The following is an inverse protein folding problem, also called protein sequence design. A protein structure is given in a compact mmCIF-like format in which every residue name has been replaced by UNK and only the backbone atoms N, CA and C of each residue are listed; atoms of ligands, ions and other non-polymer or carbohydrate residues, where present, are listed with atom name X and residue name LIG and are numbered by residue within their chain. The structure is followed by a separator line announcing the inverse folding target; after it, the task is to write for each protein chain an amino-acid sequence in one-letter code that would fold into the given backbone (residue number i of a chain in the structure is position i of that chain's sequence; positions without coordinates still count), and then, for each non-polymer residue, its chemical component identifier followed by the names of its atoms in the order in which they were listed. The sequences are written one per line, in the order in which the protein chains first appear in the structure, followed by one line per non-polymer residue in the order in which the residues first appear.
data_IF_121694946522
#
_entry.id   IF_121694946522
#
_cell.length_a   1.000
_cell.length_b   1.000
_cell.length_c   1.000
_cell.angle_alpha   90.00
_cell.angle_beta   90.00
_cell.angle_gamma   90.00
#
_symmetry.space_group_name_H-M   'P 1'
#
loop_
_entity.id
_entity.type
_entity.pdbx_description
1 polymer ?
#
# COMPACT_ATOMS: atom_id res chain seq x y z
N UNK A 1 -38.59 -7.73 0.79
CA UNK A 1 -36.97 -7.25 -0.08
C UNK A 1 -35.80 -7.66 1.20
N UNK A 2 -35.36 -8.93 0.69
CA UNK A 2 -34.23 -8.81 1.54
C UNK A 2 -33.05 -8.17 1.29
N UNK A 3 -32.50 -6.96 1.56
CA UNK A 3 -30.94 -6.33 1.53
C UNK A 3 -30.57 -7.52 1.90
N UNK A 4 -29.53 -8.34 0.60
CA UNK A 4 -28.54 -9.21 0.86
C UNK A 4 -27.25 -8.37 1.49
N UNK A 5 -27.00 -8.73 2.49
CA UNK A 5 -26.14 -7.74 2.87
C UNK A 5 -24.84 -8.45 2.73
N UNK A 6 -24.07 -7.73 1.43
CA UNK A 6 -22.89 -7.97 0.39
C UNK A 6 -22.03 -8.24 2.01
N UNK A 7 -21.44 -9.54 2.47
CA UNK A 7 -20.85 -10.13 3.37
C UNK A 7 -19.01 -9.52 2.99
N UNK A 8 -18.97 -8.23 3.28
CA UNK A 8 -17.53 -7.60 2.42
C UNK A 8 -16.36 -8.62 3.57
N UNK A 9 -15.67 -9.41 2.51
CA UNK A 9 -14.55 -9.86 3.19
C UNK A 9 -13.59 -9.12 3.72
N UNK A 10 -13.41 -8.68 5.24
CA UNK A 10 -12.43 -7.39 5.67
C UNK A 10 -10.66 -7.89 4.98
N UNK A 11 -10.45 -9.25 5.07
CA UNK A 11 -9.14 -9.79 3.66
C UNK A 11 -9.08 -9.23 2.84
N UNK A 12 -10.04 -9.08 1.98
CA UNK A 12 -10.12 -8.56 0.55
C UNK A 12 -9.96 -7.25 0.11
N UNK A 13 -10.95 -6.96 1.18
CA UNK A 13 -10.74 -5.09 1.55
C UNK A 13 -9.59 -5.06 1.97
N UNK A 14 -8.46 -5.17 2.53
CA UNK A 14 -7.20 -4.86 3.14
C UNK A 14 -6.01 -5.53 1.85
N UNK A 15 -6.10 -6.34 1.10
CA UNK A 15 -5.31 -6.57 -0.29
C UNK A 15 -5.81 -5.61 -1.39
N UNK A 16 -7.08 -5.16 -1.65
CA UNK A 16 -7.42 -4.05 -2.87
C UNK A 16 -6.49 -2.59 -1.97
N UNK A 17 -6.90 -2.39 -0.62
CA UNK A 17 -5.72 -0.96 -0.18
C UNK A 17 -4.16 -1.58 0.07
N UNK A 18 -3.35 -2.78 -0.20
CA UNK A 18 -2.24 -3.22 0.09
C UNK A 18 -1.87 -2.63 -1.72
N UNK A 19 -2.62 -2.94 -2.59
CA UNK A 19 -2.31 -3.06 -4.05
C UNK A 19 -2.51 -1.78 -4.51
N UNK A 20 -3.39 -0.57 -3.63
CA UNK A 20 -2.96 0.81 -4.05
C UNK A 20 -1.64 1.70 -3.24
N UNK A 21 -1.74 0.81 -2.10
CA UNK A 21 -0.33 1.45 -1.20
C UNK A 21 1.36 0.88 -1.95
N UNK A 22 1.02 -0.19 -2.68
CA UNK A 22 2.38 -0.57 -4.19
C UNK A 22 2.12 -0.12 -4.98
N UNK A 23 1.40 0.42 -5.34
CA UNK A 23 1.02 1.74 -6.44
C UNK A 23 1.83 2.58 -6.31
N UNK A 24 1.10 3.01 -5.31
CA UNK A 24 1.76 4.68 -4.82
C UNK A 24 3.30 4.37 -4.62
N UNK A 25 4.10 3.71 -3.66
CA UNK A 25 5.03 3.06 -3.63
C UNK A 25 5.64 2.94 -4.50
N UNK A 26 5.35 2.54 -6.10
CA UNK A 26 6.17 2.05 -7.52
C UNK A 26 6.54 3.63 -7.90
N UNK A 27 5.19 4.30 -7.69
CA UNK A 27 5.16 5.84 -7.85
C UNK A 27 6.27 7.10 -7.45
N UNK A 28 6.38 6.39 -6.45
CA UNK A 28 7.43 7.34 -5.23
C UNK A 28 8.94 6.86 -5.66
N UNK A 29 9.43 5.48 -6.01
CA UNK A 29 10.75 4.91 -6.60
C UNK A 29 10.49 5.74 -7.90
N UNK A 30 9.55 5.92 -9.06
CA UNK A 30 9.67 6.35 -10.20
C UNK A 30 10.26 7.59 -10.01
N UNK A 31 9.54 9.02 -8.96
CA UNK A 31 9.61 10.05 -8.62
C UNK A 31 11.14 10.56 -8.46
N UNK A 32 11.83 9.51 -7.08
CA UNK A 32 13.52 9.20 -6.94
C UNK A 32 13.97 9.09 -7.97
N UNK A 33 13.75 7.97 -8.88
CA UNK A 33 14.87 7.63 -10.39
C UNK A 33 15.17 8.66 -11.11
N UNK A 34 13.52 9.33 -11.21
CA UNK A 34 14.22 10.60 -11.84
C UNK A 34 14.33 11.87 -11.34
N UNK A 35 14.51 12.04 -10.12
CA UNK A 35 14.67 12.65 -9.73
C UNK A 35 13.67 14.66 -9.50
N UNK A 36 12.04 14.00 -10.18
CA UNK A 36 11.36 14.95 -10.75
C UNK A 36 10.60 15.54 -9.61
N UNK A 37 10.91 14.41 -7.90
CA UNK A 37 10.20 14.57 -6.74
C UNK A 37 10.89 16.03 -6.28
N UNK A 38 12.03 16.48 -6.52
CA UNK A 38 12.21 17.93 -6.05
C UNK A 38 11.59 18.87 -6.63
N UNK A 39 10.46 18.55 -7.81
CA UNK A 39 9.29 19.77 -8.33
C UNK A 39 8.40 20.16 -7.41
N UNK A 40 7.97 19.51 -6.51
CA UNK A 40 7.01 18.94 -5.81
C UNK A 40 6.87 19.03 -4.11
N UNK A 41 8.24 18.02 -4.22
CA UNK A 41 8.28 18.10 -2.19
C UNK A 41 9.82 18.86 -1.91
N UNK A 42 9.80 19.07 -0.37
CA UNK A 42 11.36 19.02 -0.09
C UNK A 42 11.90 17.80 0.48
N UNK A 43 13.05 17.63 0.62
CA UNK A 43 13.57 15.96 0.67
C UNK A 43 13.02 15.67 2.27
N UNK A 44 12.72 16.18 3.28
CA UNK A 44 11.65 16.24 4.66
C UNK A 44 10.50 15.31 4.18
N UNK A 45 9.59 16.31 3.29
CA UNK A 45 8.21 15.80 2.79
C UNK A 45 8.31 14.46 1.96
N UNK A 46 9.18 14.54 1.22
CA UNK A 46 9.65 13.13 0.23
C UNK A 46 9.60 12.29 0.98
N UNK A 47 10.84 11.79 1.99
CA UNK A 47 11.30 10.89 3.05
C UNK A 47 9.91 10.90 3.92
N UNK A 48 9.22 11.87 4.80
CA UNK A 48 7.78 11.33 5.52
C UNK A 48 6.65 10.43 4.59
N UNK A 49 6.74 11.08 3.32
CA UNK A 49 5.56 10.55 2.29
C UNK A 49 6.10 8.93 2.12
N UNK A 50 7.31 8.73 0.96
CA UNK A 50 8.13 7.38 1.46
C UNK A 50 7.60 6.03 2.75
N UNK A 51 7.84 6.83 3.86
CA UNK A 51 8.27 5.74 5.27
C UNK A 51 6.54 5.87 5.52
N UNK A 52 5.32 6.95 5.17
CA UNK A 52 3.98 6.80 5.16
C UNK A 52 3.76 5.24 4.41
N UNK A 53 3.63 5.29 3.28
CA UNK A 53 3.28 4.57 2.56
C UNK A 53 3.98 3.16 2.55
N UNK A 54 5.07 2.69 3.21
CA UNK A 54 5.93 2.03 3.58
C UNK A 54 4.97 1.07 4.63
N UNK A 55 4.56 2.15 5.94
CA UNK A 55 3.47 1.60 7.40
C UNK A 55 2.20 1.37 6.69
N UNK A 56 1.89 2.04 5.73
CA UNK A 56 0.43 1.45 5.13
C UNK A 56 0.49 0.26 4.41
N UNK A 57 1.63 0.05 3.88
CA UNK A 57 1.65 -1.72 3.18
C UNK A 57 1.82 -2.94 4.24
N UNK A 58 2.33 -2.54 5.60
CA UNK A 58 2.42 -3.34 6.30
C UNK A 58 1.66 -3.15 7.50
N UNK A 59 0.52 -2.02 7.28
CA UNK A 59 -0.32 -1.93 8.49
C UNK A 59 -1.77 -3.28 7.43
N UNK A 60 -1.89 -3.49 6.01
CA UNK A 60 -3.07 -3.49 5.36
C UNK A 60 -2.38 -5.11 5.09
N UNK A 61 -0.82 -5.39 4.91
CA UNK A 61 -0.27 -7.16 4.67
C UNK A 61 -0.83 -7.20 6.32
N UNK A 62 -0.68 -6.81 7.92
CA UNK A 62 -1.21 -7.16 8.74
C UNK A 62 -2.78 -7.80 8.84
N UNK A 63 -3.47 -6.96 8.46
CA UNK A 63 -4.96 -7.19 7.95
C UNK A 63 -5.28 -8.12 7.15
N UNK A 64 -4.83 -8.47 5.97
CA UNK A 64 -4.96 -9.28 5.10
C UNK A 64 -4.97 -10.65 5.46
N UNK A 65 -4.75 -10.86 6.38
CA UNK A 65 -4.12 -12.18 7.45
C UNK A 65 -3.17 -13.44 6.65
N UNK A 66 -3.06 -14.22 7.62
CA UNK A 66 -1.65 -14.66 7.08
C UNK A 66 -1.44 -15.45 5.40
N UNK A 67 -3.06 -15.78 4.91
CA UNK A 67 -2.34 -16.05 3.52
C UNK A 67 -1.40 -15.36 2.46
N UNK A 68 -1.17 -14.10 2.89
CA UNK A 68 -0.55 -13.21 2.37
C UNK A 68 1.06 -13.16 2.73
N UNK A 69 1.10 -12.88 4.31
CA UNK A 69 2.20 -13.35 4.63
C UNK A 69 3.10 -14.25 3.99
N UNK A 70 2.44 -15.59 4.15
CA UNK A 70 3.13 -16.71 3.13
C UNK A 70 3.17 -16.39 1.98
N UNK A 71 2.85 -15.36 1.19
CA UNK A 71 3.44 -15.43 0.01
C UNK A 71 4.55 -14.90 -0.40
N UNK A 72 5.16 -13.76 0.43
CA UNK A 72 6.20 -13.02 0.91
C UNK A 72 7.61 -13.89 1.12
N UNK A 73 7.31 -14.99 1.62
CA UNK A 73 8.39 -15.79 1.77
C UNK A 73 8.78 -16.56 0.65
N UNK A 74 8.06 -16.98 -0.64
CA UNK A 74 8.20 -17.64 -1.54
C UNK A 74 8.38 -17.40 -2.78
N UNK A 75 9.49 -16.05 -2.99
CA UNK A 75 10.13 -15.50 -4.05
C UNK A 75 11.52 -15.11 -3.85
#
# INVERSE_FOLDING_TARGET
MSRKVEVWDPGEIARRWRELAERRRAHFIELDRSGRWRRYYTEQEFLACVRKVAAEIESWDALAGPELAAFRKAS
#
